data_IF_986074633123
#
_entry.id   IF_986074633123
#
_cell.length_a   1.000
_cell.length_b   1.000
_cell.length_c   1.000
_cell.angle_alpha   90.00
_cell.angle_beta   90.00
_cell.angle_gamma   90.00
#
_symmetry.space_group_name_H-M   'P 1'
#
loop_
_entity.id
_entity.type
_entity.pdbx_description
1 polymer ?
#
# COMPACT_ATOMS: atom_id res chain seq x y z
N UNK A 1 -13.22 28.41 -21.28
CA UNK A 1 -13.42 28.24 -19.59
C UNK A 1 -12.23 27.79 -18.68
N UNK A 2 -11.83 28.31 -17.71
CA UNK A 2 -10.79 28.60 -17.64
C UNK A 2 -10.38 27.87 -16.20
N UNK A 3 -9.68 26.56 -16.52
CA UNK A 3 -8.72 26.05 -15.20
C UNK A 3 -7.41 25.88 -15.48
N UNK A 4 -6.82 27.10 -14.98
CA UNK A 4 -5.40 26.96 -15.20
C UNK A 4 -4.60 25.68 -13.75
N UNK A 5 -4.07 24.86 -14.41
CA UNK A 5 -2.97 24.03 -12.89
C UNK A 5 -1.91 24.27 -13.51
N UNK A 6 -1.66 25.73 -12.61
CA UNK A 6 -0.43 25.80 -11.95
C UNK A 6 0.75 24.41 -11.83
N UNK A 7 1.29 24.27 -13.06
CA UNK A 7 2.19 22.69 -13.52
C UNK A 7 3.84 23.03 -12.20
N UNK A 8 3.73 23.10 -11.26
CA UNK A 8 4.98 22.52 -10.64
C UNK A 8 4.78 21.16 -10.92
N UNK A 9 6.01 21.29 -12.20
CA UNK A 9 6.82 20.34 -13.22
C UNK A 9 7.60 19.65 -11.21
N UNK A 10 7.00 18.53 -11.14
CA UNK A 10 7.64 17.63 -10.01
C UNK A 10 8.69 17.11 -10.67
N UNK A 11 10.26 17.14 -10.16
CA UNK A 11 11.26 16.94 -10.86
C UNK A 11 11.95 15.37 -10.30
N UNK A 12 11.22 14.80 -11.18
CA UNK A 12 11.53 13.04 -10.71
C UNK A 12 13.00 12.65 -10.57
N UNK A 13 13.28 12.94 -9.23
CA UNK A 13 14.36 12.84 -8.42
C UNK A 13 14.43 11.25 -7.76
N UNK A 14 13.48 10.88 -7.89
CA UNK A 14 13.07 9.53 -6.85
C UNK A 14 13.37 8.60 -8.00
N UNK A 15 15.02 8.06 -8.10
CA UNK A 15 15.12 6.30 -8.80
C UNK A 15 14.46 5.68 -7.84
N UNK A 16 14.47 4.11 -8.96
CA UNK A 16 14.08 3.05 -8.54
C UNK A 16 14.23 2.33 -7.03
N UNK A 17 15.97 2.94 -6.57
CA UNK A 17 16.90 2.75 -5.29
C UNK A 17 15.54 3.15 -4.18
N UNK A 18 15.66 4.85 -4.34
CA UNK A 18 14.93 5.71 -3.28
C UNK A 18 13.36 4.89 -3.25
N UNK A 19 12.73 4.36 -4.24
CA UNK A 19 11.26 3.90 -4.23
C UNK A 19 11.30 2.78 -3.62
N UNK A 20 12.53 2.18 -3.95
CA UNK A 20 12.18 0.53 -3.57
C UNK A 20 12.69 0.36 -1.88
N UNK A 21 13.56 1.51 -1.04
CA UNK A 21 13.99 1.84 0.36
C UNK A 21 12.74 2.17 0.53
N UNK A 22 12.13 3.36 0.40
CA UNK A 22 10.80 3.87 0.98
C UNK A 22 9.83 2.44 1.18
N UNK A 23 9.74 1.60 0.08
CA UNK A 23 8.61 0.78 0.20
C UNK A 23 9.24 -0.30 1.28
N UNK A 24 10.06 -0.53 1.63
CA UNK A 24 11.04 -1.08 2.82
C UNK A 24 10.74 -0.63 3.75
N UNK A 25 10.99 0.78 4.28
CA UNK A 25 10.75 1.47 4.71
C UNK A 25 9.26 1.28 5.61
N UNK A 26 8.57 1.44 5.28
CA UNK A 26 6.73 1.40 5.27
C UNK A 26 6.49 0.18 5.43
N UNK A 27 7.29 -1.17 5.22
CA UNK A 27 6.55 -2.55 5.06
C UNK A 27 7.38 -3.13 6.66
N UNK A 28 8.52 -2.53 7.23
CA UNK A 28 9.33 -2.62 8.03
C UNK A 28 8.38 -1.86 9.17
N UNK A 29 7.38 -2.54 10.01
CA UNK A 29 7.11 -1.90 11.03
C UNK A 29 6.92 -2.88 12.57
N UNK A 30 6.38 -2.57 13.74
CA UNK A 30 5.63 -2.89 14.46
C UNK A 30 5.54 -4.46 13.91
N UNK A 31 4.36 -4.61 13.36
CA UNK A 31 4.18 -6.13 12.78
C UNK A 31 4.97 -7.15 12.89
N UNK A 32 6.07 -6.32 12.71
CA UNK A 32 7.33 -8.07 12.78
C UNK A 32 7.41 -8.87 13.49
N UNK A 33 7.47 -8.15 14.83
CA UNK A 33 7.52 -8.30 16.54
C UNK A 33 6.40 -9.36 16.87
N UNK A 34 4.83 -8.41 16.37
CA UNK A 34 4.22 -9.16 17.28
C UNK A 34 3.44 -10.49 16.52
N UNK A 35 3.35 -10.45 14.99
CA UNK A 35 2.87 -11.61 13.67
C UNK A 35 3.35 -12.58 14.16
N UNK A 36 4.82 -12.61 14.33
CA UNK A 36 5.33 -13.82 14.88
C UNK A 36 4.82 -14.49 15.99
N UNK A 37 5.28 -14.10 17.01
CA UNK A 37 4.81 -14.16 18.58
C UNK A 37 2.84 -14.95 18.65
N UNK A 38 2.29 -13.88 18.23
CA UNK A 38 0.98 -14.54 17.77
C UNK A 38 0.48 -16.15 17.14
N UNK A 39 1.17 -16.25 15.94
CA UNK A 39 1.18 -17.17 14.99
C UNK A 39 2.02 -18.52 15.60
N UNK A 40 2.98 -17.97 16.41
CA UNK A 40 3.93 -19.40 17.05
C UNK A 40 3.54 -19.86 18.37
N UNK A 41 2.19 -18.72 19.15
CA UNK A 41 1.31 -19.45 19.85
C UNK A 41 0.04 -20.56 19.59
N UNK A 42 -0.26 -20.23 18.14
CA UNK A 42 -1.45 -20.95 17.89
C UNK A 42 -0.99 -22.33 16.76
N UNK A 43 -0.13 -21.80 16.10
CA UNK A 43 0.60 -22.82 15.47
C UNK A 43 1.94 -23.59 15.38
N UNK A 44 3.04 -23.32 16.66
CA UNK A 44 4.06 -23.67 16.66
C UNK A 44 5.18 -23.99 15.94
N UNK A 45 5.57 -24.75 15.45
CA UNK A 45 6.88 -25.43 14.59
C UNK A 45 5.89 -25.24 13.35
N UNK A 46 4.40 -25.00 12.93
CA UNK A 46 4.01 -25.01 11.82
C UNK A 46 4.02 -23.53 11.52
N UNK A 47 4.66 -22.41 12.40
CA UNK A 47 4.49 -21.16 11.85
C UNK A 47 5.57 -20.93 10.85
N UNK A 48 6.35 -21.28 10.54
CA UNK A 48 7.63 -21.20 9.83
C UNK A 48 6.88 -21.57 8.15
N UNK A 49 6.21 -22.15 7.72
CA UNK A 49 5.93 -22.81 6.76
C UNK A 49 4.63 -21.47 6.09
N UNK A 50 3.33 -21.31 7.36
CA UNK A 50 2.84 -20.08 6.92
C UNK A 50 3.67 -19.16 6.56
N UNK A 51 4.47 -18.71 7.34
CA UNK A 51 5.36 -17.60 6.80
C UNK A 51 5.79 -17.46 5.53
N UNK A 52 6.22 -18.83 5.28
CA UNK A 52 6.55 -18.73 3.99
C UNK A 52 5.70 -18.39 2.52
N UNK A 53 4.34 -19.13 3.28
CA UNK A 53 3.33 -18.84 1.85
C UNK A 53 2.39 -17.60 1.99
N UNK A 54 2.52 -17.18 2.87
CA UNK A 54 2.26 -15.53 2.99
C UNK A 54 3.02 -14.90 2.52
N UNK A 55 4.96 -14.93 2.73
CA UNK A 55 5.22 -14.30 1.79
C UNK A 55 5.41 -14.42 0.15
N UNK A 56 5.19 -15.67 -0.08
CA UNK A 56 4.67 -16.08 -1.28
C UNK A 56 3.35 -14.98 -2.09
N UNK A 57 2.25 -15.12 -1.35
CA UNK A 57 1.14 -14.53 -1.51
C UNK A 57 1.33 -13.17 -1.81
N UNK A 58 2.20 -12.47 -0.69
CA UNK A 58 2.07 -10.90 -0.95
C UNK A 58 3.26 -10.95 -1.69
N UNK A 59 4.31 -11.34 -2.58
CA UNK A 59 5.29 -11.22 -3.88
C UNK A 59 4.16 -11.47 -5.25
N UNK A 60 2.82 -11.86 -4.91
CA UNK A 60 2.33 -12.03 -5.95
C UNK A 60 1.30 -10.96 -5.93
N UNK A 61 1.02 -10.51 -4.79
CA UNK A 61 0.25 -9.40 -5.04
C UNK A 61 1.08 -7.88 -5.46
N UNK A 62 2.51 -7.90 -4.86
CA UNK A 62 3.48 -7.30 -5.07
C UNK A 62 3.65 -7.01 -6.86
N UNK A 63 3.62 -8.13 -7.19
CA UNK A 63 3.79 -8.05 -8.97
C UNK A 63 2.83 -7.43 -9.60
N UNK A 64 1.50 -7.73 -8.73
CA UNK A 64 -0.24 -7.47 -9.70
C UNK A 64 -0.01 -5.55 -9.44
N UNK A 65 0.12 -5.35 -8.22
CA UNK A 65 0.88 -3.75 -8.23
C UNK A 65 1.84 -2.95 -9.02
N UNK A 66 2.99 -3.86 -9.57
CA UNK A 66 3.73 -3.83 -10.41
C UNK A 66 3.59 -3.84 -11.93
N UNK A 67 2.54 -4.10 -12.06
CA UNK A 67 2.37 -4.55 -13.45
C UNK A 67 0.96 -3.75 -13.85
N UNK A 68 0.49 -3.01 -12.98
CA UNK A 68 -0.74 -1.44 -12.74
C UNK A 68 0.07 -0.65 -12.62
N UNK A 69 0.82 -0.51 -11.93
CA UNK A 69 1.54 0.67 -11.45
C UNK A 69 2.65 0.97 -13.06
N UNK A 70 3.06 0.32 -13.32
CA UNK A 70 3.67 0.21 -14.77
C UNK A 70 2.86 1.11 -15.95
N UNK A 71 1.49 0.52 -15.85
CA UNK A 71 0.42 1.44 -16.74
C UNK A 71 -0.14 2.67 -16.64
N UNK A 72 -0.08 2.39 -14.93
CA UNK A 72 -0.65 4.09 -14.22
C UNK A 72 0.23 5.11 -14.17
N UNK A 73 0.51 6.14 -15.17
CA UNK A 73 1.69 6.77 -15.30
C UNK A 73 1.84 8.25 -13.82
N UNK A 74 0.61 8.39 -13.26
CA UNK A 74 0.29 9.75 -12.95
C UNK A 74 0.69 9.34 -11.40
N UNK A 75 0.69 10.76 -11.23
CA UNK A 75 1.22 11.29 -9.64
C UNK A 75 0.16 10.94 -8.25
N UNK A 76 0.09 10.02 -7.82
CA UNK A 76 -1.01 9.98 -6.59
C UNK A 76 -1.24 8.57 -5.89
N UNK A 77 -0.54 7.38 -6.16
CA UNK A 77 -0.30 6.35 -5.39
C UNK A 77 -1.22 5.68 -5.86
N UNK A 78 -1.99 4.66 -4.63
CA UNK A 78 -2.98 3.96 -5.04
C UNK A 78 -4.58 4.51 -5.21
N UNK A 79 -4.14 5.79 -4.74
CA UNK A 79 -5.95 6.73 -5.43
C UNK A 79 -5.92 7.25 -6.66
N UNK A 80 -4.98 7.21 -7.54
CA UNK A 80 -5.14 6.91 -9.01
C UNK A 80 -4.82 6.28 -9.74
N UNK A 81 -4.71 4.97 -9.40
CA UNK A 81 -5.23 3.50 -9.77
C UNK A 81 -6.73 3.35 -9.19
N UNK A 82 -7.14 3.96 -8.10
CA UNK A 82 -8.79 3.66 -7.78
C UNK A 82 -9.98 4.46 -9.41
N UNK A 83 -9.24 5.58 -8.87
CA UNK A 83 -9.37 7.12 -9.70
C UNK A 83 -9.55 6.79 -11.41
N UNK A 84 -8.50 5.55 -11.38
CA UNK A 84 -8.73 5.39 -13.17
C UNK A 84 -9.57 4.02 -13.49
N UNK A 85 -9.55 3.01 -12.39
CA UNK A 85 -10.02 2.23 -12.79
C UNK A 85 -12.05 2.42 -11.86
N UNK A 86 -12.08 3.19 -11.54
CA UNK A 86 -13.81 3.18 -10.91
C UNK A 86 -14.30 4.84 -11.27
N UNK A 87 -13.44 5.83 -11.37
CA UNK A 87 -13.63 7.10 -11.65
C UNK A 87 -13.26 7.93 -10.23
N UNK A 88 -13.68 9.52 -10.42
CA UNK A 88 -13.35 10.34 -9.32
C UNK A 88 -14.33 10.17 -8.63
N UNK A 89 -15.47 9.61 -8.25
CA UNK A 89 -16.39 9.36 -7.23
C UNK A 89 -16.32 8.11 -6.38
N UNK A 90 -15.52 7.47 -7.02
CA UNK A 90 -15.04 5.96 -6.23
C UNK A 90 -13.69 6.38 -5.46
N UNK A 91 -12.78 7.04 -5.90
CA UNK A 91 -11.16 7.29 -5.38
C UNK A 91 -11.79 8.41 -3.92
N UNK A 92 -12.48 9.28 -4.26
CA UNK A 92 -13.34 10.04 -2.77
C UNK A 92 -14.18 9.02 -1.99
N UNK A 93 -14.80 8.21 -2.25
CA UNK A 93 -15.35 7.04 -1.06
C UNK A 93 -14.39 6.53 -0.38
N UNK A 94 -13.12 5.74 -1.27
CA UNK A 94 -12.31 5.09 -0.82
C UNK A 94 -11.29 6.19 0.01
N UNK A 95 -10.81 6.86 0.19
CA UNK A 95 -10.32 7.79 0.82
C UNK A 95 -10.84 8.50 2.59
N UNK A 96 -12.53 8.61 2.26
CA UNK A 96 -13.30 8.88 3.14
C UNK A 96 -13.32 7.66 4.24
N UNK A 97 -13.73 6.25 3.36
CA UNK A 97 -13.43 4.81 3.94
C UNK A 97 -12.51 4.65 4.52
N UNK A 98 -11.27 5.20 4.35
CA UNK A 98 -10.15 4.51 4.99
C UNK A 98 -9.42 5.55 5.88
N UNK A 99 -9.98 6.80 5.90
CA UNK A 99 -10.07 7.75 6.93
C UNK A 99 -10.58 7.17 8.33
N UNK A 100 -11.81 7.30 7.75
CA UNK A 100 -12.95 7.13 8.89
C UNK A 100 -13.17 5.57 9.10
N UNK A 101 -12.36 4.85 9.09
CA UNK A 101 -11.94 3.48 9.43
C UNK A 101 -11.03 3.44 10.27
N UNK A 102 -9.79 3.92 9.77
CA UNK A 102 -8.29 4.72 10.55
C UNK A 102 -8.52 4.85 11.71
N UNK A 103 -9.43 6.03 12.06
CA UNK A 103 -10.19 6.70 13.19
C UNK A 103 -11.05 5.80 13.82
N UNK A 104 -11.50 4.90 13.46
CA UNK A 104 -12.99 4.36 14.50
C UNK A 104 -11.77 2.96 14.93
N UNK A 105 -10.55 2.33 14.25
CA UNK A 105 -9.92 1.50 14.89
C UNK A 105 -9.00 1.96 15.77
N UNK A 106 -8.64 3.17 15.98
CA UNK A 106 -7.48 3.71 17.02
C UNK A 106 -8.21 4.26 18.16
N UNK A 107 -9.80 4.44 18.05
CA UNK A 107 -10.51 4.49 19.53
C UNK A 107 -10.99 3.41 19.95
N UNK A 108 -10.43 1.94 19.75
CA UNK A 108 -10.68 0.87 20.21
C UNK A 108 -9.49 0.50 21.19
N UNK A 109 -9.66 0.08 22.74
CA UNK A 109 -8.59 0.09 23.11
C UNK A 109 -8.22 -1.27 23.03
#
# INVERSE_FOLDING_TARGET
MSTTQTGVDLKRTIGVFGLACAVVNITVGTGIFVLPALVAEHLGAAAIICFFICGLLIFLIGLCFAEVGSKVTGSGGTYTYIETAFGPFAGFLANNIFWFGSGILQMLP
#
